data_IF_754527443450
#
_entry.id   IF_754527443450
#
_cell.length_a   1.000
_cell.length_b   1.000
_cell.length_c   1.000
_cell.angle_alpha   90.00
_cell.angle_beta   90.00
_cell.angle_gamma   90.00
#
_symmetry.space_group_name_H-M   'P 1'
#
loop_
_entity.id
_entity.type
_entity.pdbx_description
1 polymer ?
#
# COMPACT_ATOMS: atom_id res chain seq x y z
N UNK A 1 10.88 -5.35 -23.21
CA UNK A 1 10.77 -4.80 -21.93
C UNK A 1 9.36 -4.36 -21.09
N UNK A 2 8.40 -4.05 -21.80
CA UNK A 2 7.01 -3.45 -21.18
C UNK A 2 6.02 -5.00 -20.98
N UNK A 3 6.14 -5.88 -21.82
CA UNK A 3 6.00 -7.43 -21.64
C UNK A 3 6.36 -8.27 -20.23
N UNK A 4 7.98 -8.05 -20.17
CA UNK A 4 8.12 -8.62 -19.03
C UNK A 4 7.34 -7.84 -17.74
N UNK A 5 7.36 -6.27 -17.53
CA UNK A 5 6.92 -5.89 -16.46
C UNK A 5 5.27 -6.20 -16.38
N UNK A 6 4.58 -6.49 -17.21
CA UNK A 6 3.35 -7.04 -17.43
C UNK A 6 3.19 -7.81 -16.56
N UNK A 7 3.66 -9.25 -16.65
CA UNK A 7 3.68 -10.57 -15.85
C UNK A 7 4.60 -10.38 -14.55
N UNK A 8 5.67 -9.81 -14.38
CA UNK A 8 6.84 -9.48 -13.48
C UNK A 8 7.36 -8.10 -12.87
N UNK A 9 6.61 -7.35 -11.84
CA UNK A 9 7.08 -5.67 -12.04
C UNK A 9 7.71 -5.42 -10.68
N UNK A 10 8.34 -6.30 -10.51
CA UNK A 10 9.50 -6.28 -8.97
C UNK A 10 10.89 -7.27 -9.18
N UNK A 11 11.13 -7.54 -10.72
CA UNK A 11 12.24 -8.68 -10.51
C UNK A 11 13.95 -8.09 -9.31
N UNK A 12 14.61 -8.90 -8.59
CA UNK A 12 15.76 -8.26 -8.03
C UNK A 12 16.86 -8.00 -8.69
N UNK A 13 17.72 -7.51 -7.61
CA UNK A 13 18.78 -7.35 -8.13
C UNK A 13 20.00 -7.83 -9.01
N UNK A 14 19.83 -9.31 -8.74
CA UNK A 14 20.47 -10.65 -9.50
C UNK A 14 19.75 -10.62 -10.71
N UNK A 15 18.30 -10.80 -10.87
CA UNK A 15 17.42 -11.14 -12.21
C UNK A 15 17.61 -9.87 -12.82
N UNK A 16 17.93 -8.63 -12.36
CA UNK A 16 18.03 -7.39 -13.35
C UNK A 16 19.45 -8.09 -13.95
N UNK A 17 20.50 -8.22 -12.75
CA UNK A 17 21.79 -8.44 -14.13
C UNK A 17 21.92 -9.35 -14.72
N UNK A 18 21.20 -10.58 -14.82
CA UNK A 18 21.10 -11.75 -16.11
C UNK A 18 19.60 -11.35 -17.04
N UNK A 19 18.74 -10.58 -16.36
CA UNK A 19 17.90 -10.24 -17.61
C UNK A 19 19.15 -8.83 -18.24
N UNK A 20 20.00 -8.09 -17.77
CA UNK A 20 20.47 -6.99 -18.53
C UNK A 20 21.64 -7.69 -19.05
N UNK A 21 22.84 -8.39 -18.46
CA UNK A 21 23.64 -9.64 -19.42
C UNK A 21 23.24 -9.47 -20.86
N UNK A 22 21.67 -10.73 -20.69
CA UNK A 22 20.90 -11.10 -22.01
C UNK A 22 20.39 -10.14 -22.89
N UNK A 23 19.83 -9.42 -22.53
CA UNK A 23 19.60 -7.82 -23.41
C UNK A 23 20.03 -7.12 -23.34
N UNK A 24 21.85 -7.22 -23.55
CA UNK A 24 22.77 -6.28 -24.13
C UNK A 24 22.62 -4.83 -22.84
N UNK A 25 21.89 -5.09 -21.80
CA UNK A 25 21.59 -3.79 -21.31
C UNK A 25 22.53 -3.78 -19.51
N UNK A 26 23.44 -2.89 -19.03
CA UNK A 26 23.75 -2.67 -17.97
C UNK A 26 22.66 -2.81 -16.83
N UNK A 27 23.22 -3.32 -15.67
CA UNK A 27 22.15 -3.92 -14.43
C UNK A 27 21.21 -2.78 -13.99
N UNK A 28 22.02 -1.96 -13.92
CA UNK A 28 21.61 -0.09 -13.28
C UNK A 28 20.21 0.42 -14.43
N UNK A 29 20.67 -0.06 -15.60
CA UNK A 29 19.42 0.75 -16.82
C UNK A 29 18.32 -0.15 -16.69
N UNK A 30 18.61 -1.48 -16.37
CA UNK A 30 17.62 -2.17 -16.40
C UNK A 30 16.90 -1.92 -14.56
N UNK A 31 17.73 -2.07 -13.97
CA UNK A 31 16.65 -1.54 -12.29
C UNK A 31 16.07 -0.13 -12.55
N UNK A 32 16.64 0.49 -13.66
CA UNK A 32 16.22 2.27 -13.49
C UNK A 32 15.06 2.38 -13.98
N UNK A 33 14.84 1.55 -15.24
CA UNK A 33 13.94 1.44 -16.23
C UNK A 33 12.29 0.73 -15.64
N UNK A 34 12.49 -0.25 -14.29
CA UNK A 34 11.94 -1.01 -13.89
C UNK A 34 11.41 0.06 -12.46
N UNK A 35 11.77 1.18 -11.89
CA UNK A 35 11.64 1.89 -11.00
C UNK A 35 10.22 2.57 -11.40
N UNK A 36 11.40 2.97 -12.95
CA UNK A 36 10.35 4.16 -13.88
C UNK A 36 9.15 3.42 -14.28
N UNK A 37 8.63 2.08 -14.49
CA UNK A 37 7.99 2.02 -15.13
C UNK A 37 6.91 1.66 -14.50
N UNK A 38 7.01 1.53 -12.53
CA UNK A 38 6.26 1.48 -11.36
C UNK A 38 6.06 2.74 -11.13
N UNK A 39 6.72 3.65 -11.23
CA UNK A 39 6.66 5.33 -10.95
C UNK A 39 5.57 5.75 -12.11
N UNK A 40 6.23 5.23 -13.25
CA UNK A 40 4.42 5.82 -13.91
C UNK A 40 3.49 5.42 -14.21
N UNK A 41 3.24 4.23 -13.78
CA UNK A 41 2.12 3.41 -13.16
C UNK A 41 1.41 3.71 -11.94
N UNK A 42 2.19 4.01 -10.99
CA UNK A 42 1.30 5.32 -9.84
C UNK A 42 0.79 6.55 -9.97
N UNK A 43 1.90 7.04 -11.42
CA UNK A 43 0.63 8.39 -11.72
C UNK A 43 0.26 8.28 -12.41
N UNK A 44 -0.66 7.45 -13.37
CA UNK A 44 -1.28 6.89 -14.04
C UNK A 44 -2.48 6.72 -13.11
N UNK A 45 -2.78 6.24 -12.48
CA UNK A 45 -3.29 5.42 -11.43
C UNK A 45 -4.64 6.71 -10.73
N UNK A 46 -3.92 8.04 -10.86
CA UNK A 46 -4.62 8.89 -10.38
C UNK A 46 -5.86 9.10 -11.34
N UNK A 47 -6.24 8.63 -12.41
CA UNK A 47 -7.30 8.70 -13.49
C UNK A 47 -8.21 7.83 -13.91
N UNK A 48 -8.06 6.57 -13.41
CA UNK A 48 -9.04 5.63 -13.40
C UNK A 48 -9.04 4.23 -12.42
N UNK A 49 -9.76 4.41 -11.63
CA UNK A 49 -9.86 3.10 -10.87
C UNK A 49 -11.14 1.77 -11.68
N UNK A 50 -10.53 0.83 -11.47
CA UNK A 50 -11.53 0.08 -11.62
C UNK A 50 -11.09 -1.42 -12.54
N UNK A 51 -10.03 -0.92 -13.32
CA UNK A 51 -9.31 -2.26 -14.07
C UNK A 51 -8.61 -3.15 -13.86
N UNK A 52 -7.74 -3.36 -12.85
CA UNK A 52 -6.77 -3.85 -12.80
C UNK A 52 -6.55 -5.50 -12.17
N UNK A 53 -7.70 -5.99 -11.49
CA UNK A 53 -7.85 -7.39 -10.94
C UNK A 53 -8.02 -8.41 -11.80
N UNK A 54 -8.33 -8.08 -13.22
CA UNK A 54 -8.45 -8.95 -14.34
C UNK A 54 -6.67 -9.51 -14.83
N UNK A 55 -6.09 -8.33 -15.22
CA UNK A 55 -4.90 -8.43 -15.39
C UNK A 55 -3.93 -9.11 -15.37
N UNK A 56 -3.30 -9.00 -13.88
CA UNK A 56 -2.19 -9.55 -13.22
C UNK A 56 -2.40 -11.13 -12.82
N UNK A 57 -3.55 -11.87 -13.28
CA UNK A 57 -3.78 -13.06 -12.93
C UNK A 57 -3.70 -13.60 -14.42
N UNK A 58 -3.54 -13.72 -15.63
CA UNK A 58 -3.16 -13.90 -16.79
C UNK A 58 -2.38 -15.49 -16.30
N UNK A 59 -3.24 -16.40 -16.57
CA UNK A 59 -2.73 -17.99 -16.39
C UNK A 59 -1.45 -18.33 -17.60
N UNK A 60 -1.45 -16.89 -18.71
CA UNK A 60 -0.57 -17.00 -19.69
C UNK A 60 0.31 -16.32 -20.23
N UNK A 61 1.53 -16.64 -20.82
CA UNK A 61 2.19 -15.63 -21.61
C UNK A 61 1.98 -14.51 -22.65
N UNK A 62 1.80 -13.32 -22.57
CA UNK A 62 1.30 -12.50 -23.94
C UNK A 62 2.06 -12.93 -25.13
N UNK A 63 3.65 -13.28 -25.29
CA UNK A 63 4.74 -13.33 -25.95
C UNK A 63 4.87 -14.43 -26.42
N UNK A 64 4.35 -15.50 -25.58
CA UNK A 64 4.95 -16.90 -25.42
C UNK A 64 3.80 -17.64 -26.07
N UNK A 65 2.49 -17.30 -25.21
CA UNK A 65 1.72 -17.72 -25.46
C UNK A 65 1.46 -19.53 -24.43
N UNK A 66 2.45 -19.42 -23.55
CA UNK A 66 3.02 -20.48 -22.72
C UNK A 66 1.86 -20.10 -21.30
N UNK A 67 1.06 -21.15 -21.25
CA UNK A 67 0.22 -21.49 -19.77
C UNK A 67 1.19 -21.62 -18.22
N UNK A 68 1.03 -20.84 -17.58
CA UNK A 68 1.41 -21.08 -16.15
C UNK A 68 1.09 -22.39 -15.41
N UNK A 69 1.29 -23.63 -15.00
CA UNK A 69 0.59 -24.60 -14.51
C UNK A 69 1.88 -24.85 -13.82
N UNK A 70 1.24 -25.87 -12.63
CA UNK A 70 1.44 -26.63 -11.56
C UNK A 70 3.40 -27.25 -12.34
N UNK A 71 3.65 -27.03 -13.48
CA UNK A 71 5.10 -28.15 -13.98
C UNK A 71 5.88 -26.74 -14.11
N UNK A 72 5.67 -25.79 -15.01
CA UNK A 72 5.87 -23.94 -15.22
C UNK A 72 5.94 -22.97 -14.48
N UNK A 73 6.25 -22.91 -13.31
CA UNK A 73 5.34 -21.62 -12.45
C UNK A 73 6.37 -20.29 -13.79
N UNK A 74 5.49 -19.47 -13.08
CA UNK A 74 5.65 -17.75 -14.37
C UNK A 74 7.11 -17.45 -14.07
N UNK A 75 7.93 -18.12 -12.88
CA UNK A 75 9.43 -17.65 -12.79
C UNK A 75 10.07 -18.18 -13.81
N UNK A 76 9.77 -19.16 -13.45
CA UNK A 76 10.73 -20.12 -14.32
C UNK A 76 10.72 -19.76 -16.21
N UNK A 77 8.98 -19.68 -16.28
CA UNK A 77 9.31 -19.13 -17.97
C UNK A 77 9.90 -17.67 -17.94
N UNK A 78 9.40 -16.44 -17.02
CA UNK A 78 9.95 -15.63 -17.53
C UNK A 78 11.31 -15.12 -17.62
N UNK A 79 12.01 -16.37 -16.93
CA UNK A 79 14.15 -16.15 -17.09
C UNK A 79 14.20 -17.53 -17.76
N UNK A 80 13.27 -18.54 -18.29
CA UNK A 80 13.79 -18.84 -19.10
C UNK A 80 14.53 -18.28 -20.48
N UNK A 81 15.64 -19.30 -21.03
CA UNK A 81 16.70 -18.70 -22.36
C UNK A 81 15.44 -18.67 -23.27
N UNK A 82 14.17 -19.19 -23.73
CA UNK A 82 13.29 -19.20 -24.64
C UNK A 82 12.68 -17.92 -24.76
N UNK A 83 11.98 -17.38 -23.84
CA UNK A 83 11.73 -16.35 -23.23
C UNK A 83 12.49 -15.36 -23.83
N UNK A 84 14.00 -15.01 -23.05
CA UNK A 84 14.52 -13.96 -23.03
C UNK A 84 14.66 -14.03 -24.09
N UNK A 85 15.20 -15.15 -25.42
CA UNK A 85 15.55 -15.19 -26.51
C UNK A 85 14.25 -14.32 -27.23
N UNK A 86 13.39 -14.82 -27.30
CA UNK A 86 12.09 -13.88 -28.00
C UNK A 86 12.06 -12.96 -27.94
N UNK A 87 12.51 -12.45 -26.52
CA UNK A 87 12.13 -10.59 -26.43
C UNK A 87 13.98 -10.02 -26.97
N UNK A 88 15.03 -10.69 -26.94
CA UNK A 88 15.91 -10.01 -27.52
C UNK A 88 15.44 -10.18 -28.59
N UNK A 89 15.32 -10.99 -29.32
CA UNK A 89 14.70 -11.22 -31.11
C UNK A 89 13.69 -9.63 -31.30
N UNK A 90 12.50 -9.76 -30.47
CA UNK A 90 11.53 -8.24 -30.34
C UNK A 90 12.73 -6.70 -30.31
N UNK A 91 13.56 -6.88 -29.74
CA UNK A 91 14.79 -5.71 -29.11
C UNK A 91 15.54 -5.24 -30.35
N UNK A 92 15.71 -6.65 -31.13
CA UNK A 92 16.80 -6.47 -32.25
C UNK A 92 15.92 -5.88 -32.97
N UNK A 93 14.61 -6.54 -33.59
CA UNK A 93 13.71 -5.92 -35.18
C UNK A 93 13.53 -4.04 -34.70
N UNK A 94 13.49 -4.01 -33.26
CA UNK A 94 12.72 -2.55 -33.42
C UNK A 94 13.97 -1.40 -33.17
N UNK A 95 15.46 -1.87 -33.29
CA UNK A 95 17.14 -1.50 -33.64
C UNK A 95 17.18 -1.84 -35.05
N UNK A 96 16.83 -2.84 -35.81
CA UNK A 96 16.99 -2.65 -37.10
C UNK A 96 16.22 -1.82 -38.03
N UNK A 97 14.81 -1.39 -37.52
CA UNK A 97 13.90 -0.50 -37.94
C UNK A 97 14.71 1.14 -38.13
N UNK A 98 16.07 0.74 -37.29
CA UNK A 98 16.78 2.47 -36.91
C UNK A 98 17.95 2.73 -37.86
N UNK A 99 18.30 1.40 -38.29
CA UNK A 99 19.58 1.39 -39.11
C UNK A 99 19.19 0.83 -40.42
N UNK A 100 18.63 1.27 -41.27
CA UNK A 100 18.72 1.04 -42.97
C UNK A 100 18.76 2.10 -43.88
N UNK A 101 20.08 2.89 -44.08
CA UNK A 101 19.83 3.46 -45.38
C UNK A 101 20.16 5.11 -44.81
N UNK A 102 21.58 5.58 -44.70
CA UNK A 102 21.20 6.75 -44.93
C UNK A 102 22.36 7.00 -46.54
N UNK A 103 21.34 7.25 -47.21
CA UNK A 103 22.15 7.80 -48.84
C UNK A 103 21.76 9.40 -48.75
N UNK A 104 22.60 10.51 -48.54
CA UNK A 104 22.54 11.58 -48.84
C UNK A 104 23.09 12.04 -50.03
N UNK A 105 21.86 12.57 -50.91
CA UNK A 105 21.73 13.18 -52.11
C UNK A 105 20.24 13.40 -53.04
N UNK A 106 19.37 13.69 -53.22
CA UNK A 106 18.83 14.60 -53.88
C UNK A 106 17.16 14.89 -53.42
N UNK A 107 17.29 16.17 -53.43
CA UNK A 107 15.54 17.23 -54.09
C UNK A 107 14.79 17.32 -53.15
N UNK A 108 14.00 18.05 -52.67
CA UNK A 108 12.86 18.59 -52.79
C UNK A 108 11.67 18.07 -53.18
N UNK A 109 10.49 17.82 -52.07
CA UNK A 109 9.51 18.88 -51.90
C UNK A 109 8.51 18.99 -50.92
N UNK A 110 7.96 20.13 -50.61
CA UNK A 110 7.08 20.23 -49.51
C UNK A 110 6.36 19.70 -48.89
N UNK A 111 6.00 19.68 -47.67
CA UNK A 111 4.84 19.70 -46.51
C UNK A 111 5.20 20.15 -45.43
N UNK A 112 4.34 21.10 -44.59
CA UNK A 112 4.07 21.80 -44.01
C UNK A 112 4.35 22.01 -42.56
N UNK A 113 5.07 23.39 -41.75
CA UNK A 113 5.76 22.86 -40.60
C UNK A 113 4.53 23.61 -39.63
N UNK A 114 3.30 23.91 -39.76
CA UNK A 114 2.38 24.42 -38.86
C UNK A 114 1.76 23.99 -37.61
N UNK A 115 1.67 22.68 -37.38
CA UNK A 115 0.89 21.96 -36.40
C UNK A 115 1.52 21.60 -35.13
N UNK A 116 3.08 21.63 -35.11
CA UNK A 116 3.39 21.14 -33.43
C UNK A 116 3.64 22.66 -33.17
N UNK A 117 3.77 23.39 -33.99
CA UNK A 117 4.48 24.62 -32.55
C UNK A 117 2.63 25.38 -31.99
N UNK A 118 1.66 24.92 -32.01
CA UNK A 118 0.38 25.01 -31.87
C UNK A 118 0.26 24.52 -30.22
N UNK A 119 0.53 23.02 -30.61
CA UNK A 119 0.59 22.52 -28.89
C UNK A 119 1.29 22.76 -27.86
N UNK A 120 2.38 23.27 -27.90
CA UNK A 120 3.68 23.77 -27.31
C UNK A 120 3.63 25.12 -26.40
N UNK A 121 2.49 26.25 -27.36
CA UNK A 121 2.16 27.36 -26.48
C UNK A 121 1.24 27.40 -25.54
N UNK A 122 0.39 26.21 -25.70
CA UNK A 122 -1.30 26.31 -25.03
C UNK A 122 -0.83 26.10 -23.29
N UNK A 123 -0.06 25.01 -23.19
CA UNK A 123 0.79 24.53 -21.65
C UNK A 123 1.21 25.38 -20.62
N UNK A 124 1.45 26.79 -21.33
CA UNK A 124 2.67 27.37 -20.66
C UNK A 124 2.18 28.84 -20.31
N UNK A 125 0.25 28.99 -21.14
CA UNK A 125 -0.12 30.58 -20.15
C UNK A 125 -1.38 30.29 -18.98
N UNK A 126 -1.57 29.33 -18.91
CA UNK A 126 -2.42 29.20 -17.46
C UNK A 126 -2.01 29.63 -16.43
N UNK A 127 -0.34 29.48 -16.30
CA UNK A 127 0.13 29.47 -15.14
C UNK A 127 0.21 31.01 -14.44
N UNK A 128 -0.02 32.11 -15.48
CA UNK A 128 0.85 33.64 -15.22
C UNK A 128 -0.22 34.87 -15.46
N UNK A 129 -1.28 34.60 -14.20
CA UNK A 129 -2.71 35.66 -13.81
C UNK A 129 -3.30 35.28 -12.63
N UNK A 130 -3.30 35.62 -11.29
CA UNK A 130 -3.25 36.92 -10.95
C UNK A 130 -3.15 36.55 -9.72
N UNK A 131 -2.62 38.29 -9.25
CA UNK A 131 -1.74 38.68 -8.02
C UNK A 131 -2.63 39.08 -6.86
N UNK A 132 -2.25 38.74 -5.33
CA UNK A 132 -2.85 39.00 -4.12
C UNK A 132 -3.62 40.29 -3.84
N UNK A 133 -4.42 40.77 -2.66
CA UNK A 133 -3.93 41.01 -2.11
C UNK A 133 -4.23 40.31 -0.46
N UNK A 134 -3.28 40.66 0.46
CA UNK A 134 -3.53 39.87 2.08
C UNK A 134 -4.21 40.81 2.68
N UNK A 135 -4.88 39.51 3.96
CA UNK A 135 -5.42 40.37 4.82
C UNK A 135 -4.72 39.02 6.57
N UNK A 136 -3.88 39.54 7.57
CA UNK A 136 -3.81 38.55 8.38
C UNK A 136 -5.06 38.07 9.17
N UNK A 137 -5.28 37.19 9.41
CA UNK A 137 -5.97 36.42 10.65
C UNK A 137 -5.75 34.82 10.82
N UNK A 138 -5.34 34.58 12.25
CA UNK A 138 -5.01 33.26 12.56
C UNK A 138 -5.89 32.60 13.28
N UNK A 139 -6.35 31.30 12.76
CA UNK A 139 -6.81 30.28 13.54
C UNK A 139 -6.77 29.01 12.71
N UNK A 140 -6.95 27.66 13.49
CA UNK A 140 -6.61 26.59 12.96
C UNK A 140 -7.69 25.76 12.99
N UNK A 141 -7.56 24.60 11.82
CA UNK A 141 -8.44 23.85 11.85
C UNK A 141 -9.49 23.49 10.89
N UNK A 142 -8.59 21.74 10.30
CA UNK A 142 -8.38 21.16 9.54
C UNK A 142 -8.00 19.43 9.98
N UNK A 143 -9.22 18.91 11.02
CA UNK A 143 -8.95 17.62 11.50
C UNK A 143 -8.73 16.39 10.34
N UNK A 144 -7.80 16.29 9.39
CA UNK A 144 -7.23 15.49 9.01
C UNK A 144 -7.43 14.43 10.15
N UNK A 145 -7.79 12.84 10.05
CA UNK A 145 -7.66 11.62 10.76
C UNK A 145 -5.88 11.51 10.47
N UNK A 146 -5.15 11.17 11.61
CA UNK A 146 -4.19 10.51 11.29
C UNK A 146 -4.07 9.05 10.92
N UNK A 147 -3.36 8.92 10.18
CA UNK A 147 -3.56 7.13 9.45
C UNK A 147 -3.09 6.77 11.30
N UNK A 148 -3.03 5.49 11.46
CA UNK A 148 -2.89 4.30 12.57
C UNK A 148 -1.53 4.16 12.18
N UNK A 149 -0.94 4.25 13.47
CA UNK A 149 0.74 4.60 13.34
C UNK A 149 1.06 3.09 13.10
N UNK A 150 1.73 2.50 12.38
CA UNK A 150 2.20 1.52 12.07
C UNK A 150 3.32 2.05 10.73
N UNK A 151 3.91 2.95 11.16
CA UNK A 151 5.11 2.59 10.78
C UNK A 151 6.17 1.65 11.15
N UNK A 152 5.83 0.55 11.34
CA UNK A 152 6.55 -0.79 12.18
C UNK A 152 7.16 -1.52 10.91
N UNK A 153 7.96 -0.96 10.12
CA UNK A 153 8.46 -2.25 9.44
C UNK A 153 9.34 -1.60 8.63
N UNK A 154 10.00 -0.47 9.28
CA UNK A 154 11.06 -0.09 8.82
C UNK A 154 12.32 0.79 9.67
N UNK A 155 12.45 0.40 11.24
CA UNK A 155 13.21 0.76 11.71
C UNK A 155 14.18 -0.01 12.50
N UNK A 156 14.62 -1.63 12.04
CA UNK A 156 15.05 -2.68 12.98
C UNK A 156 16.12 -3.20 11.97
N UNK A 157 17.09 -2.31 11.77
CA UNK A 157 18.70 -2.79 11.43
C UNK A 157 18.50 -3.81 10.03
N UNK A 158 19.34 -3.26 9.12
CA UNK A 158 19.80 -3.88 7.83
C UNK A 158 20.79 -4.88 8.49
N UNK A 159 20.66 -6.14 8.41
CA UNK A 159 21.31 -6.74 8.58
C UNK A 159 20.51 -8.52 9.08
N UNK A 160 20.64 -9.19 7.97
CA UNK A 160 20.33 -10.75 8.41
C UNK A 160 19.00 -11.14 8.28
N UNK A 161 17.62 -11.26 7.11
CA UNK A 161 16.89 -11.86 7.39
C UNK A 161 17.02 -12.99 6.25
N UNK A 162 16.22 -13.91 5.76
CA UNK A 162 16.15 -15.26 4.31
C UNK A 162 15.70 -14.69 3.82
N UNK A 163 15.63 -14.60 2.46
CA UNK A 163 15.03 -14.27 1.60
C UNK A 163 13.37 -14.92 1.08
N UNK A 164 13.05 -15.72 2.19
CA UNK A 164 11.67 -16.48 2.15
C UNK A 164 10.20 -15.40 2.70
N UNK A 165 10.38 -14.63 3.28
CA UNK A 165 9.29 -14.39 4.43
C UNK A 165 8.51 -12.59 3.32
N UNK A 166 7.96 -12.84 2.89
CA UNK A 166 6.59 -11.66 2.14
C UNK A 166 5.65 -11.86 3.04
N UNK A 167 5.45 -10.33 3.99
CA UNK A 167 4.35 -10.24 4.92
C UNK A 167 2.97 -10.16 4.39
N UNK A 168 2.92 -9.66 2.78
CA UNK A 168 1.73 -9.65 2.43
C UNK A 168 1.35 -10.77 1.58
N UNK A 169 1.66 -11.77 1.44
CA UNK A 169 1.51 -13.54 1.30
C UNK A 169 1.52 -14.45 2.38
N UNK A 170 2.09 -14.24 3.36
CA UNK A 170 2.44 -15.02 4.76
C UNK A 170 1.62 -14.52 6.09
N UNK A 171 1.45 -13.22 5.72
CA UNK A 171 0.90 -12.51 6.94
C UNK A 171 2.03 -12.41 8.07
N UNK A 172 1.31 -12.02 9.26
CA UNK A 172 2.35 -12.00 10.29
C UNK A 172 1.52 -12.61 11.40
N UNK A 173 2.28 -13.46 12.25
CA UNK A 173 1.96 -14.80 13.41
C UNK A 173 1.07 -13.60 14.78
N UNK A 174 0.42 -14.25 15.36
CA UNK A 174 -0.50 -13.55 16.72
C UNK A 174 0.82 -13.34 17.29
N UNK A 175 1.96 -14.17 17.54
CA UNK A 175 2.99 -13.81 18.70
C UNK A 175 3.81 -12.51 17.82
N UNK A 176 3.90 -12.34 17.10
CA UNK A 176 4.79 -11.29 16.71
C UNK A 176 3.93 -10.15 16.66
N UNK A 177 2.30 -9.54 16.82
CA UNK A 177 1.74 -8.34 16.78
C UNK A 177 2.49 -7.52 17.78
N UNK A 178 2.68 -6.50 17.72
CA UNK A 178 2.71 -5.46 18.59
C UNK A 178 1.82 -5.13 19.78
N UNK A 179 1.58 -6.04 20.48
CA UNK A 179 0.16 -5.66 21.36
C UNK A 179 0.53 -6.39 21.87
N UNK A 180 -0.69 -6.53 23.66
CA UNK A 180 0.13 -7.07 24.80
C UNK A 180 -0.05 -8.28 24.75
N UNK A 181 0.90 -9.36 25.21
CA UNK A 181 0.89 -10.74 25.44
C UNK A 181 -0.64 -11.19 25.85
N UNK A 182 -1.56 -10.67 26.73
CA UNK A 182 -2.40 -10.90 27.30
C UNK A 182 -3.75 -11.04 26.29
N UNK A 183 -3.54 -9.81 25.08
CA UNK A 183 -4.50 -9.48 24.01
C UNK A 183 -4.17 -10.31 23.24
N UNK A 184 -2.80 -10.97 22.51
CA UNK A 184 -2.09 -11.91 21.95
C UNK A 184 -2.67 -13.49 22.24
N UNK A 185 -2.82 -13.88 23.63
CA UNK A 185 -3.29 -14.87 24.28
C UNK A 185 -5.22 -14.84 23.96
N UNK A 186 -5.52 -13.73 24.51
CA UNK A 186 -7.24 -13.09 24.29
C UNK A 186 -7.83 -14.16 22.74
N UNK A 187 -6.81 -13.29 21.93
CA UNK A 187 -6.97 -13.21 20.73
C UNK A 187 -6.84 -14.57 20.49
N UNK A 188 -6.17 -15.60 20.82
CA UNK A 188 -5.27 -16.68 20.31
C UNK A 188 -6.79 -17.97 20.82
N UNK A 189 -6.90 -17.36 22.38
CA UNK A 189 -8.40 -18.18 22.63
C UNK A 189 -9.90 -17.70 21.95
N UNK A 190 -9.57 -16.63 21.69
CA UNK A 190 -11.40 -16.44 21.10
C UNK A 190 -11.28 -17.33 19.38
N UNK A 191 -10.09 -17.47 18.87
CA UNK A 191 -10.28 -18.27 17.67
C UNK A 191 -10.16 -19.71 17.78
N UNK A 192 -9.94 -20.48 18.79
CA UNK A 192 -9.96 -21.64 19.43
C UNK A 192 -11.09 -21.74 19.88
N UNK A 193 -11.74 -21.51 20.04
CA UNK A 193 -13.43 -21.53 20.67
C UNK A 193 -14.33 -20.94 19.54
N UNK A 194 -13.93 -20.54 18.61
CA UNK A 194 -14.53 -20.32 16.59
C UNK A 194 -15.26 -19.05 16.62
N UNK A 195 -15.10 -18.25 17.54
CA UNK A 195 -15.47 -17.16 17.18
C UNK A 195 -14.99 -16.33 16.00
N UNK A 196 -15.80 -15.36 15.22
CA UNK A 196 -15.05 -14.52 14.67
C UNK A 196 -14.49 -13.38 14.43
N UNK A 197 -14.44 -12.74 16.01
CA UNK A 197 -13.66 -11.84 15.78
C UNK A 197 -13.17 -11.83 17.56
N UNK A 198 -12.05 -11.12 17.63
CA UNK A 198 -11.92 -10.68 19.01
C UNK A 198 -11.69 -8.87 19.23
N UNK A 199 -12.26 -8.66 20.26
CA UNK A 199 -12.17 -7.21 20.30
C UNK A 199 -11.30 -6.59 21.93
N UNK A 200 -10.49 -6.24 21.36
CA UNK A 200 -9.42 -5.00 22.14
C UNK A 200 -8.45 -3.54 21.90
N UNK A 201 -8.42 -3.33 23.00
CA UNK A 201 -7.96 -1.98 23.14
C UNK A 201 -6.10 -2.02 23.04
N UNK A 202 -5.59 -1.28 22.13
CA UNK A 202 -4.50 -0.99 21.69
C UNK A 202 -3.43 -1.68 23.52
N UNK A 203 -4.26 -1.08 24.59
CA UNK A 203 -3.30 -0.90 25.58
C UNK A 203 -3.65 -2.24 26.11
N UNK A 204 -4.60 -3.35 26.16
CA UNK A 204 -5.10 -4.33 26.56
C UNK A 204 -6.17 -3.99 27.53
N UNK A 205 -6.49 -2.96 28.30
CA UNK A 205 -7.14 -2.16 29.43
C UNK A 205 -8.90 -2.15 29.04
N UNK A 206 -9.65 -2.05 29.55
CA UNK A 206 -10.97 -2.19 29.59
C UNK A 206 -11.75 -0.84 29.51
N UNK A 207 -12.67 -0.47 28.58
CA UNK A 207 -13.54 0.77 28.63
C UNK A 207 -13.52 1.29 30.16
N UNK A 208 -14.25 0.67 30.78
CA UNK A 208 -14.51 0.67 31.92
C UNK A 208 -13.46 1.22 33.27
N UNK A 209 -12.42 0.62 33.00
CA UNK A 209 -11.11 0.94 33.84
C UNK A 209 -10.59 2.77 33.85
N UNK A 210 -10.96 3.37 32.67
CA UNK A 210 -11.41 4.67 32.75
C UNK A 210 -11.62 5.56 33.82
N UNK A 211 -12.58 4.99 34.52
CA UNK A 211 -13.51 5.58 35.51
C UNK A 211 -12.95 6.07 36.13
N UNK A 212 -11.58 4.53 36.83
CA UNK A 212 -10.66 5.17 37.99
C UNK A 212 -9.41 6.01 37.91
N UNK A 213 -8.96 6.26 36.56
CA UNK A 213 -7.75 7.05 36.13
C UNK A 213 -8.29 8.29 35.82
N UNK A 214 -9.27 8.39 35.06
CA UNK A 214 -10.21 9.98 34.84
C UNK A 214 -11.41 10.31 35.45
N UNK A 215 -11.27 12.16 35.59
CA UNK A 215 -11.91 13.01 36.26
C UNK A 215 -13.34 12.43 35.54
N UNK A 216 -14.66 12.21 36.47
CA UNK A 216 -16.06 11.92 36.36
C UNK A 216 -16.49 12.46 34.99
N UNK A 217 -16.11 14.05 35.21
CA UNK A 217 -16.10 15.09 33.60
C UNK A 217 -15.68 14.21 32.73
N UNK A 218 -14.39 14.20 32.54
CA UNK A 218 -13.76 13.70 31.64
C UNK A 218 -14.14 12.32 31.33
N UNK A 219 -14.77 11.58 32.03
CA UNK A 219 -15.22 9.69 32.06
C UNK A 219 -16.82 10.35 31.56
N UNK A 220 -17.81 11.46 31.41
CA UNK A 220 -18.83 12.04 30.74
C UNK A 220 -18.76 12.23 29.22
N UNK A 221 -17.83 12.56 29.08
CA UNK A 221 -17.90 12.99 27.45
C UNK A 221 -16.70 11.73 26.84
N UNK A 222 -16.29 10.75 27.52
CA UNK A 222 -15.37 9.61 27.09
C UNK A 222 -16.51 8.58 26.22
N UNK A 223 -16.33 7.86 25.48
CA UNK A 223 -16.75 6.79 24.73
C UNK A 223 -15.97 5.68 24.11
N UNK A 224 -16.43 4.82 23.05
CA UNK A 224 -15.96 3.85 22.76
C UNK A 224 -16.41 3.47 21.71
N UNK A 225 -15.24 3.68 20.28
CA UNK A 225 -15.59 3.41 18.78
C UNK A 225 -14.51 2.26 18.48
N UNK A 226 -15.35 1.49 17.88
CA UNK A 226 -14.74 -0.12 17.32
C UNK A 226 -13.88 -0.04 16.12
N UNK A 227 -13.04 -0.47 15.51
CA UNK A 227 -12.49 -0.56 14.38
C UNK A 227 -11.90 -1.87 13.40
N UNK A 228 -11.92 -2.10 12.71
CA UNK A 228 -11.77 -3.79 12.14
C UNK A 228 -10.14 -2.80 11.39
N UNK A 229 -9.31 -3.80 11.82
CA UNK A 229 -8.13 -3.10 11.92
C UNK A 229 -7.21 -4.81 11.38
N UNK A 230 -7.42 -5.78 11.55
CA UNK A 230 -6.92 -6.56 10.89
C UNK A 230 -7.44 -8.05 10.79
N UNK A 231 -7.39 -9.56 9.65
CA UNK A 231 -7.79 -10.42 9.26
C UNK A 231 -7.45 -11.26 9.67
N UNK A 232 -7.33 -12.48 10.40
CA UNK A 232 -6.93 -13.58 10.52
C UNK A 232 -7.09 -15.27 10.09
N UNK A 233 -6.37 -15.55 9.62
CA UNK A 233 -6.81 -17.01 8.88
C UNK A 233 -7.01 -18.23 10.11
N UNK A 234 -7.96 -18.75 10.09
CA UNK A 234 -8.51 -19.83 11.30
C UNK A 234 -7.37 -20.69 11.32
N UNK A 235 -7.21 -21.45 9.89
CA UNK A 235 -6.18 -22.18 10.09
C UNK A 235 -4.27 -22.22 10.92
N UNK A 236 -4.10 -21.03 9.77
CA UNK A 236 -2.45 -20.74 10.51
C UNK A 236 -2.32 -19.69 11.36
N UNK A 237 -3.51 -19.23 11.88
CA UNK A 237 -3.33 -17.95 13.17
C UNK A 237 -2.54 -16.59 12.42
N UNK A 238 -1.93 -16.84 11.18
CA UNK A 238 -1.26 -15.85 10.58
C UNK A 238 -2.66 -14.56 10.19
N UNK A 239 -1.98 -13.30 10.78
CA UNK A 239 -3.48 -11.84 10.68
C UNK A 239 -2.81 -11.13 9.24
N UNK A 240 -3.39 -10.54 8.53
CA UNK A 240 -3.35 -9.93 7.48
C UNK A 240 -3.91 -8.35 8.02
N UNK A 241 -3.00 -7.51 6.85
CA UNK A 241 -3.74 -6.22 7.15
C UNK A 241 -5.24 -5.78 6.19
N UNK A 242 -5.13 -6.33 5.52
CA UNK A 242 -6.57 -6.60 4.66
C UNK A 242 -6.99 -8.10 4.33
N UNK A 243 -8.75 -8.24 4.31
CA UNK A 243 -9.30 -9.04 3.68
C UNK A 243 -8.73 -9.87 2.33
N UNK A 244 -8.78 -8.62 1.87
CA UNK A 244 -8.30 -9.62 0.38
C UNK A 244 -6.68 -10.50 0.43
N UNK A 245 -6.09 -10.05 1.27
CA UNK A 245 -4.61 -10.52 1.14
C UNK A 245 -4.38 -11.87 1.88
N UNK A 246 -5.88 -11.90 2.80
CA UNK A 246 -6.42 -13.29 3.81
C UNK A 246 -6.85 -13.92 2.93
N UNK A 247 -7.79 -13.63 1.64
CA UNK A 247 -8.39 -14.36 0.64
C UNK A 247 -6.92 -14.85 -0.15
N UNK A 248 -5.98 -14.10 -0.77
CA UNK A 248 -5.15 -14.65 -1.49
C UNK A 248 -4.29 -15.89 -0.54
N UNK A 249 -3.99 -15.68 0.39
CA UNK A 249 -3.43 -16.49 1.35
C UNK A 249 -4.14 -18.18 1.47
N UNK A 250 -5.55 -17.90 1.63
CA UNK A 250 -6.31 -19.39 1.94
C UNK A 250 -5.89 -19.64 0.22
N UNK A 251 -6.21 -18.99 -0.75
CA UNK A 251 -6.30 -19.47 -2.18
C UNK A 251 -5.21 -20.26 -2.67
N UNK A 252 -3.78 -20.14 -2.22
CA UNK A 252 -3.03 -20.30 -2.66
C UNK A 252 -1.54 -20.87 -1.18
N UNK A 253 -2.18 -21.02 0.16
CA UNK A 253 -1.44 -21.74 0.81
C UNK A 253 -2.69 -22.47 1.72
N UNK A 254 -3.38 -21.85 2.62
CA UNK A 254 -4.18 -22.14 3.23
C UNK A 254 -5.45 -23.30 2.63
N UNK A 255 -5.02 -23.64 1.74
CA UNK A 255 -6.86 -24.35 0.65
C UNK A 255 -7.66 -24.98 2.07
N UNK A 256 -9.02 -24.75 1.49
CA UNK A 256 -10.14 -25.36 2.12
C UNK A 256 -10.28 -24.38 3.53
N UNK A 257 -9.88 -23.48 3.40
CA UNK A 257 -10.46 -22.48 4.90
C UNK A 257 -10.80 -21.09 3.77
N UNK A 258 -12.38 -20.97 4.46
CA UNK A 258 -12.56 -19.54 3.53
C UNK A 258 -13.23 -18.46 4.80
N UNK A 259 -13.27 -19.18 5.79
CA UNK A 259 -13.45 -18.41 7.29
C UNK A 259 -12.06 -17.14 7.73
N UNK A 260 -13.45 -16.48 7.87
CA UNK A 260 -12.21 -15.23 8.16
C UNK A 260 -12.46 -14.64 10.09
N UNK A 261 -11.73 -14.48 10.47
CA UNK A 261 -11.18 -14.12 11.49
C UNK A 261 -11.16 -12.19 11.87
N UNK A 262 -11.59 -11.85 12.61
CA UNK A 262 -11.84 -9.82 12.54
C UNK A 262 -10.77 -9.95 13.87
N UNK A 263 -9.66 -9.09 13.77
CA UNK A 263 -8.71 -8.50 14.88
C UNK A 263 -9.77 -6.87 15.19
N UNK A 264 -10.55 -6.64 16.06
CA UNK A 264 -11.56 -5.69 16.28
C UNK A 264 -10.45 -4.72 17.20
N UNK A 265 -9.95 -3.70 16.78
CA UNK A 265 -9.82 -2.83 17.80
C UNK A 265 -10.39 -1.57 18.05
N UNK A 266 -10.80 -1.42 19.79
CA UNK A 266 -11.51 -0.96 20.47
C UNK A 266 -10.72 0.75 20.32
N UNK A 267 -11.07 1.86 20.38
CA UNK A 267 -10.59 2.54 20.66
C UNK A 267 -11.23 3.96 21.53
N UNK A 268 -10.67 4.61 22.67
CA UNK A 268 -11.01 5.91 23.40
C UNK A 268 -11.47 6.78 22.37
N UNK A 269 -12.80 7.08 22.72
CA UNK A 269 -13.10 8.34 21.64
C UNK A 269 -13.71 9.42 22.94
N UNK A 270 -13.05 10.91 22.87
CA UNK A 270 -13.49 11.84 23.45
C UNK A 270 -14.87 12.50 22.18
N UNK A 271 -16.04 12.14 22.86
CA UNK A 271 -17.20 12.73 22.31
C UNK A 271 -17.26 14.59 22.06
N UNK A 272 -16.67 15.45 23.21
CA UNK A 272 -16.86 16.31 22.71
C UNK A 272 -15.54 17.20 21.90
N UNK A 273 -14.45 16.42 22.05
CA UNK A 273 -13.07 16.86 20.35
C UNK A 273 -13.71 16.04 19.71
N UNK A 274 -14.63 15.12 18.79
CA UNK A 274 -14.62 14.20 18.46
C UNK A 274 -13.27 13.11 17.83
N UNK A 275 -12.03 12.99 18.66
CA UNK A 275 -11.62 12.69 18.81
C UNK A 275 -10.95 11.04 19.06
N UNK A 276 -10.69 10.03 18.62
CA UNK A 276 -10.07 8.80 19.09
C UNK A 276 -8.93 8.87 19.21
N UNK A 277 -8.36 7.78 20.20
CA UNK A 277 -7.12 7.64 20.90
C UNK A 277 -7.06 5.86 21.12
N UNK A 278 -6.07 4.99 20.89
CA UNK A 278 -5.32 4.02 21.20
C UNK A 278 -5.28 3.29 22.47
N UNK A 279 -4.46 4.06 22.92
CA UNK A 279 -4.02 3.95 25.02
C UNK A 279 -5.17 4.71 25.65
N UNK A 280 -5.03 4.34 27.12
CA UNK A 280 -5.84 5.26 27.53
C UNK A 280 -4.62 6.91 28.19
N UNK A 281 -3.40 6.33 28.22
CA UNK A 281 -2.58 7.36 28.42
C UNK A 281 -2.45 8.64 27.28
N UNK A 282 -2.69 8.20 26.22
CA UNK A 282 -2.78 9.18 25.28
C UNK A 282 -4.26 10.15 25.27
N UNK A 283 -5.44 9.10 25.83
CA UNK A 283 -6.88 9.91 25.90
C UNK A 283 -6.88 10.96 26.86
N UNK A 284 -6.25 10.66 28.45
CA UNK A 284 -5.87 11.08 29.66
C UNK A 284 -4.76 12.58 29.33
N UNK A 285 -3.99 12.03 28.71
CA UNK A 285 -3.25 13.32 28.27
C UNK A 285 -3.73 14.41 27.09
N UNK A 286 -4.92 14.24 26.48
CA UNK A 286 -5.83 14.30 25.56
C UNK A 286 -6.70 15.75 26.82
N UNK A 287 -7.23 15.12 27.89
CA UNK A 287 -7.84 15.18 28.75
C UNK A 287 -7.28 16.68 29.57
N UNK A 288 -5.89 16.07 29.84
CA UNK A 288 -5.25 17.32 30.11
C UNK A 288 -5.31 18.48 29.45
N UNK A 289 -5.32 18.92 28.57
CA UNK A 289 -5.37 20.16 26.87
C UNK A 289 -5.98 20.78 27.74
N UNK A 290 -6.11 22.43 27.26
CA UNK A 290 -6.58 23.58 27.25
C UNK A 290 -8.05 23.29 26.41
N UNK A 291 -7.97 23.22 25.78
CA UNK A 291 -8.86 22.86 23.99
C UNK A 291 -9.60 21.77 24.70
N UNK A 292 -9.55 20.63 25.31
CA UNK A 292 -10.50 19.92 25.53
C UNK A 292 -11.24 20.33 26.58
N UNK A 293 -10.33 20.85 27.86
CA UNK A 293 -11.30 21.47 28.88
C UNK A 293 -12.49 22.32 28.59
N UNK A 294 -12.29 23.16 27.36
CA UNK A 294 -13.30 24.31 26.36
C UNK A 294 -14.04 23.72 26.32
N UNK A 295 -13.84 22.30 25.40
CA UNK A 295 -15.30 21.65 24.63
C UNK A 295 -15.39 20.65 25.64
N UNK A 296 -15.09 20.44 26.26
CA UNK A 296 -16.01 19.83 27.31
C UNK A 296 -17.04 20.43 28.56
N UNK A 297 -16.61 22.13 28.43
CA UNK A 297 -17.87 22.23 29.34
C UNK A 297 -18.90 23.01 28.22
N UNK A 298 -18.33 23.06 26.89
CA UNK A 298 -19.87 23.54 25.62
C UNK A 298 -20.29 21.68 26.17
N UNK A 299 -19.79 21.05 26.07
CA UNK A 299 -20.45 19.22 25.34
C UNK A 299 -21.11 19.31 26.81
N UNK A 300 -20.85 19.38 28.35
CA UNK A 300 -21.20 19.45 29.63
C UNK A 300 -22.62 20.59 29.94
N UNK A 301 -22.81 21.11 28.75
CA UNK A 301 -23.68 22.39 28.83
C UNK A 301 -23.47 23.21 30.18
N UNK A 302 -22.17 23.39 30.37
CA UNK A 302 -21.72 25.25 31.09
C UNK A 302 -21.33 25.90 29.98
N UNK A 303 -22.35 26.60 29.70
CA UNK A 303 -21.84 28.08 28.96
C UNK A 303 -20.84 28.93 29.86
N UNK A 304 -19.85 29.14 28.79
CA UNK A 304 -18.55 29.83 29.03
C UNK A 304 -19.35 31.42 29.57
#
# INVERSE_FOLDING_TARGET
>A
MKSIFMSYKTPSMNECDLLGAEIGLHKRVVQVWFQNARAKERKSRSQSGDEELLRCASTRCAMCGVSYDHRISLHDHIFSTDHINRVKKLLQTDNVQAEGTIDLNASLETIDKEDIQRTRMKAIRDRRTMKQPGVSTSSPGSNAMPPFPYNFLYSIRSGLAPIMYDPNLMGTPIPMLQIPESVMAQITTDMSSGRESSKFTQDGKTFQQLVAILPLRDFQCAGSTDSEVGWACPQCTNVFQQEQLLKNHQRLICQGCDSVFKLVQTHYQCRACNAKFGAQTEFRVHCDTLEHQAAREVFLGRTA
#
